data_IF_074291676537
#
_entry.id   IF_074291676537
#
_cell.length_a   1.000
_cell.length_b   1.000
_cell.length_c   1.000
_cell.angle_alpha   90.00
_cell.angle_beta   90.00
_cell.angle_gamma   90.00
#
_symmetry.space_group_name_H-M   'P 1'
#
loop_
_entity.id
_entity.type
_entity.pdbx_description
1 polymer ?
#
# COMPACT_ATOMS: atom_id res chain seq x y z
N UNK A 1 13.00 -10.27 -29.81
CA UNK A 1 11.91 -8.52 -29.80
C UNK A 1 10.59 -8.70 -29.25
N UNK A 2 10.72 -7.65 -28.19
CA UNK A 2 9.70 -7.92 -26.56
C UNK A 2 8.05 -7.42 -27.52
N UNK A 3 7.65 -8.40 -27.94
CA UNK A 3 6.03 -8.07 -28.44
C UNK A 3 5.65 -7.31 -27.00
N UNK A 4 5.49 -5.85 -27.36
CA UNK A 4 4.56 -5.19 -26.64
C UNK A 4 2.85 -5.75 -26.30
N UNK A 5 3.10 -6.09 -25.14
CA UNK A 5 1.86 -6.69 -24.86
C UNK A 5 0.54 -5.29 -24.86
N UNK A 6 0.13 -5.60 -25.95
CA UNK A 6 -1.18 -4.44 -25.80
C UNK A 6 -2.04 -4.22 -24.56
N UNK A 7 -2.29 -5.65 -24.47
CA UNK A 7 -3.44 -5.00 -22.74
C UNK A 7 -2.37 -4.68 -22.33
N UNK A 8 -0.89 -4.39 -21.82
CA UNK A 8 0.02 -3.53 -20.67
C UNK A 8 -0.38 -1.99 -21.18
N UNK A 9 -0.46 -1.28 -22.10
CA UNK A 9 -0.69 0.00 -22.71
C UNK A 9 -1.95 -0.06 -22.65
N UNK A 10 -3.27 -0.94 -22.36
CA UNK A 10 -4.20 -0.54 -22.31
C UNK A 10 -4.45 -0.54 -20.63
N UNK A 11 -3.81 -0.76 -19.84
CA UNK A 11 -4.04 -0.85 -18.60
C UNK A 11 -3.75 1.11 -17.98
N UNK A 12 -2.94 1.27 -18.97
CA UNK A 12 -2.47 3.24 -18.42
C UNK A 12 -3.39 3.65 -18.95
N UNK A 13 -4.76 3.87 -19.42
CA UNK A 13 -5.54 4.38 -19.96
C UNK A 13 -6.75 5.50 -18.74
N UNK A 14 -6.87 4.30 -17.63
CA UNK A 14 -7.14 5.30 -16.72
C UNK A 14 -6.59 6.43 -16.39
N UNK A 15 -4.95 5.88 -15.78
CA UNK A 15 -4.17 7.25 -15.60
C UNK A 15 -4.04 8.03 -16.57
N UNK A 16 -3.83 7.91 -17.78
CA UNK A 16 -4.02 9.04 -18.44
C UNK A 16 -4.94 9.78 -18.66
N UNK A 17 -6.40 9.30 -18.31
CA UNK A 17 -7.49 9.97 -17.92
C UNK A 17 -7.98 11.08 -16.83
N UNK A 18 -7.17 10.12 -15.53
CA UNK A 18 -7.06 11.20 -14.56
C UNK A 18 -6.40 12.32 -15.04
N UNK A 19 -4.75 11.81 -15.27
CA UNK A 19 -4.11 13.08 -15.72
C UNK A 19 -4.57 14.32 -16.54
N UNK A 20 -5.44 13.79 -17.58
CA UNK A 20 -5.97 14.90 -18.86
C UNK A 20 -6.91 15.53 -18.08
N UNK A 21 -7.73 15.16 -16.69
CA UNK A 21 -8.91 16.22 -16.11
C UNK A 21 -8.14 16.65 -15.14
N UNK A 22 -6.92 16.55 -14.42
CA UNK A 22 -6.14 17.11 -13.59
C UNK A 22 -5.47 18.15 -14.28
N UNK A 23 -5.12 17.65 -15.26
CA UNK A 23 -4.45 19.06 -16.64
C UNK A 23 -5.49 20.34 -16.78
N UNK A 24 -6.92 19.70 -17.03
CA UNK A 24 -7.55 20.58 -17.71
C UNK A 24 -8.35 21.29 -16.50
N UNK A 25 -8.34 20.83 -15.19
CA UNK A 25 -8.72 21.02 -13.70
C UNK A 25 -7.81 21.99 -13.52
N UNK A 26 -6.68 22.16 -13.34
CA UNK A 26 -5.48 23.15 -13.54
C UNK A 26 -5.72 24.25 -14.35
N UNK A 27 -5.74 24.14 -15.53
CA UNK A 27 -6.16 25.38 -16.47
C UNK A 27 -7.17 25.85 -16.16
N UNK A 28 -8.37 24.82 -15.87
CA UNK A 28 -9.51 25.52 -15.45
C UNK A 28 -9.87 26.76 -14.01
N UNK A 29 -9.04 26.44 -13.59
CA UNK A 29 -8.46 26.59 -12.00
C UNK A 29 -7.70 27.82 -12.03
N UNK A 30 -6.60 27.56 -12.47
CA UNK A 30 -5.78 28.65 -12.35
C UNK A 30 -5.55 29.75 -13.36
N UNK A 31 -5.68 29.59 -14.47
CA UNK A 31 -6.11 30.82 -15.95
C UNK A 31 -7.56 30.95 -15.47
N UNK A 32 -8.23 30.09 -16.16
CA UNK A 32 -10.21 30.77 -15.82
C UNK A 32 -10.49 31.61 -14.77
N UNK A 33 -10.67 30.83 -13.88
CA UNK A 33 -11.28 31.44 -12.75
C UNK A 33 -10.02 31.82 -12.04
N UNK A 34 -8.67 32.10 -11.71
CA UNK A 34 -7.99 32.76 -11.02
C UNK A 34 -7.53 33.85 -11.87
N UNK A 35 -7.10 33.55 -12.66
CA UNK A 35 -6.47 35.13 -13.72
C UNK A 35 -7.20 35.58 -14.25
N UNK A 36 -8.23 35.44 -14.85
CA UNK A 36 -8.79 35.86 -15.86
C UNK A 36 -10.41 36.15 -15.49
N UNK A 37 -10.90 35.42 -14.28
CA UNK A 37 -12.20 35.75 -13.25
C UNK A 37 -12.09 37.01 -12.59
N UNK A 38 -11.21 36.61 -11.39
CA UNK A 38 -10.70 36.82 -10.14
C UNK A 38 -9.99 38.35 -10.51
N UNK A 39 -10.99 39.58 -9.73
CA UNK A 39 -10.49 40.92 -9.78
C UNK A 39 -9.64 41.50 -8.73
N UNK A 40 -10.39 40.64 -7.83
CA UNK A 40 -9.36 41.39 -6.35
C UNK A 40 -8.09 40.47 -6.17
N UNK A 41 -7.23 41.16 -6.00
CA UNK A 41 -5.70 40.63 -6.16
C UNK A 41 -5.34 39.96 -4.88
N UNK A 42 -5.88 40.21 -3.49
CA UNK A 42 -5.77 39.59 -2.36
C UNK A 42 -6.63 38.15 -2.20
N UNK A 43 -7.67 38.25 -2.89
CA UNK A 43 -8.25 36.81 -2.88
C UNK A 43 -7.81 35.96 -3.55
N UNK A 44 -7.35 36.63 -4.91
CA UNK A 44 -6.59 35.44 -6.03
C UNK A 44 -5.39 34.79 -5.49
N UNK A 45 -4.31 35.81 -4.65
CA UNK A 45 -2.98 35.13 -4.09
C UNK A 45 -3.44 34.10 -3.22
N UNK A 46 -4.71 34.08 -2.20
CA UNK A 46 -4.99 33.24 -1.29
C UNK A 46 -5.49 32.34 -1.83
N UNK A 47 -6.34 31.81 -2.84
CA UNK A 47 -6.89 30.96 -3.95
C UNK A 47 -5.50 30.33 -4.28
N UNK A 48 -5.45 31.12 -4.94
CA UNK A 48 -3.79 30.42 -5.72
C UNK A 48 -2.58 29.50 -4.66
N UNK A 49 -2.48 30.34 -3.84
CA UNK A 49 -0.99 29.48 -2.69
C UNK A 49 -2.43 28.19 -2.20
N UNK A 50 -3.63 28.34 -1.30
CA UNK A 50 -3.74 27.24 -1.04
C UNK A 50 -4.21 25.71 -2.24
N UNK A 51 -4.75 26.25 -2.81
CA UNK A 51 -4.79 25.18 -4.57
C UNK A 51 -3.73 24.80 -4.61
N UNK A 52 -2.43 25.55 -4.81
CA UNK A 52 -0.51 24.42 -5.11
C UNK A 52 -0.39 23.70 -3.61
N UNK A 53 -1.00 24.39 -2.67
CA UNK A 53 -0.82 23.24 -1.70
C UNK A 53 -1.44 22.26 -1.96
N UNK A 54 -2.71 22.26 -2.26
CA UNK A 54 -3.68 20.86 -2.12
C UNK A 54 -3.17 20.39 -3.54
N UNK A 55 -2.95 20.41 -4.60
CA UNK A 55 -2.49 19.99 -5.61
C UNK A 55 -1.27 19.55 -5.69
N UNK A 56 -0.13 20.20 -4.87
CA UNK A 56 0.93 19.50 -4.80
C UNK A 56 0.69 17.90 -4.31
N UNK A 57 0.23 18.41 -3.09
CA UNK A 57 0.05 16.92 -1.86
C UNK A 57 -0.74 15.79 -2.61
N UNK A 58 -1.35 15.96 -3.42
CA UNK A 58 -2.40 15.42 -4.10
C UNK A 58 -1.62 14.44 -5.27
N UNK A 59 -0.88 15.19 -5.99
CA UNK A 59 0.00 15.00 -6.88
C UNK A 59 1.11 14.33 -7.02
N UNK A 60 1.76 14.81 -5.30
CA UNK A 60 3.11 13.91 -4.95
C UNK A 60 2.37 12.29 -4.31
N UNK A 61 0.70 12.34 -3.51
CA UNK A 61 0.88 10.88 -2.92
C UNK A 61 0.24 10.25 -4.02
N UNK A 62 -0.69 10.51 -5.29
CA UNK A 62 -1.10 10.05 -6.65
C UNK A 62 -0.06 9.05 -6.94
N UNK A 63 1.09 10.01 -7.05
CA UNK A 63 2.74 9.37 -7.67
C UNK A 63 3.48 8.67 -7.24
N UNK A 64 3.29 8.77 -5.49
CA UNK A 64 3.51 7.97 -5.14
C UNK A 64 3.21 6.14 -5.00
N UNK A 65 1.58 6.36 -5.16
CA UNK A 65 0.54 5.41 -5.38
C UNK A 65 1.07 4.57 -6.72
N UNK A 66 1.32 5.11 -7.80
CA UNK A 66 1.27 4.23 -8.97
C UNK A 66 2.86 4.01 -9.01
N UNK A 67 3.45 4.92 -8.51
CA UNK A 67 5.16 4.12 -9.03
C UNK A 67 5.73 3.59 -7.74
N UNK A 68 5.25 3.50 -6.27
CA UNK A 68 5.55 2.57 -5.67
C UNK A 68 5.39 1.35 -5.46
N UNK A 69 6.52 0.37 -5.88
CA UNK A 69 6.64 -1.30 -6.35
C UNK A 69 5.85 -2.18 -5.38
N UNK A 70 4.74 -2.53 -5.36
CA UNK A 70 4.25 -3.61 -4.76
C UNK A 70 5.14 -4.72 -3.74
N UNK A 71 5.53 -4.71 -2.43
CA UNK A 71 5.71 -6.08 -2.27
C UNK A 71 5.87 -7.35 -2.21
N UNK A 72 6.53 -8.26 -2.55
CA UNK A 72 6.66 -9.20 -2.66
C UNK A 72 6.53 -10.40 -1.55
N UNK A 73 6.41 -11.31 -1.30
CA UNK A 73 6.97 -12.21 -0.34
C UNK A 73 7.93 -12.71 -0.21
N UNK A 74 8.91 -12.86 0.72
CA UNK A 74 10.47 -13.00 1.00
C UNK A 74 10.91 -14.61 0.28
N UNK A 75 12.10 -14.24 0.31
CA UNK A 75 12.53 -15.65 -0.48
C UNK A 75 12.01 -17.02 0.97
N UNK A 76 12.36 -17.05 1.74
CA UNK A 76 12.03 -18.12 3.10
C UNK A 76 10.35 -18.65 2.48
N UNK A 77 9.98 -17.94 1.64
CA UNK A 77 8.01 -18.06 1.75
C UNK A 77 8.03 -19.39 0.14
N UNK A 78 9.28 -19.21 -0.80
CA UNK A 78 9.25 -19.92 -2.08
C UNK A 78 10.04 -21.25 -1.37
N UNK A 79 9.33 -22.26 -2.28
CA UNK A 79 9.19 -23.52 -2.07
C UNK A 79 10.48 -23.98 -2.71
N UNK A 80 11.78 -24.81 -2.22
CA UNK A 80 12.72 -25.47 -3.04
C UNK A 80 12.51 -26.19 -4.52
N UNK A 81 13.64 -26.18 -5.15
CA UNK A 81 13.18 -26.77 -5.93
C UNK A 81 12.77 -28.34 -6.11
N UNK A 82 13.22 -28.85 -4.79
CA UNK A 82 12.68 -30.45 -4.40
C UNK A 82 11.84 -30.07 -3.80
N UNK A 83 11.27 -29.30 -3.55
CA UNK A 83 9.84 -29.47 -2.72
C UNK A 83 8.75 -29.46 -4.03
N UNK A 84 9.32 -28.32 -4.92
CA UNK A 84 8.43 -28.24 -5.84
C UNK A 84 7.91 -29.56 -6.59
N UNK A 85 8.77 -30.41 -6.95
CA UNK A 85 9.15 -31.68 -7.95
C UNK A 85 8.31 -32.63 -7.06
N UNK A 86 8.27 -32.95 -5.58
CA UNK A 86 7.90 -33.29 -4.78
C UNK A 86 6.28 -32.89 -4.51
N UNK A 87 6.02 -31.70 -4.24
CA UNK A 87 4.61 -31.13 -4.61
C UNK A 87 4.20 -31.67 -5.99
N UNK A 88 4.57 -31.41 -6.97
CA UNK A 88 4.21 -31.80 -8.55
C UNK A 88 3.88 -33.21 -8.64
N UNK A 89 4.70 -34.24 -7.76
CA UNK A 89 3.96 -35.69 -7.93
C UNK A 89 3.39 -36.49 -6.96
N UNK A 90 2.59 -35.59 -6.43
CA UNK A 90 1.72 -35.79 -5.44
C UNK A 90 0.61 -35.66 -5.86
N UNK A 91 -1.10 -36.28 -6.02
CA UNK A 91 -1.86 -36.05 -6.49
C UNK A 91 -2.38 -35.17 -5.50
N UNK A 92 -3.65 -34.14 -5.86
CA UNK A 92 -3.73 -32.80 -5.15
C UNK A 92 -4.81 -33.20 -4.02
N UNK A 93 -4.31 -33.67 -3.00
CA UNK A 93 -5.02 -33.81 -1.78
C UNK A 93 -4.55 -33.53 -0.20
N UNK A 94 -4.38 -34.66 0.90
CA UNK A 94 -3.88 -34.63 2.12
C UNK A 94 -2.46 -34.92 2.03
N UNK A 95 -1.95 -35.77 1.07
CA UNK A 95 -0.32 -35.64 0.50
C UNK A 95 0.43 -34.33 0.62
N UNK A 96 -0.24 -33.69 -0.32
CA UNK A 96 0.15 -32.28 -0.29
C UNK A 96 0.28 -31.24 0.59
N UNK A 97 -1.04 -31.60 0.98
CA UNK A 97 -1.05 -30.66 2.18
C UNK A 97 -0.25 -31.02 3.37
N UNK A 98 0.35 -32.21 3.85
CA UNK A 98 1.31 -32.86 4.72
C UNK A 98 2.83 -32.06 4.47
N UNK A 99 3.31 -32.28 2.64
CA UNK A 99 4.01 -31.63 2.63
C UNK A 99 4.27 -30.07 2.88
N UNK A 100 3.28 -28.93 2.89
CA UNK A 100 3.34 -27.85 3.19
C UNK A 100 3.02 -27.72 4.47
N UNK A 101 2.37 -28.20 5.10
CA UNK A 101 2.77 -28.17 6.71
C UNK A 101 3.93 -28.10 6.98
N UNK A 102 4.99 -29.35 6.68
CA UNK A 102 6.53 -29.47 6.47
C UNK A 102 7.14 -27.84 6.27
N UNK A 103 7.22 -27.58 5.43
CA UNK A 103 7.81 -26.26 4.97
C UNK A 103 6.94 -25.23 5.54
N UNK A 104 5.80 -25.15 5.97
CA UNK A 104 5.17 -23.88 6.94
C UNK A 104 5.80 -23.96 8.37
N UNK A 105 6.35 -25.12 8.74
CA UNK A 105 6.25 -25.33 10.42
C UNK A 105 7.29 -24.49 10.67
N UNK A 106 8.15 -24.10 10.20
CA UNK A 106 9.31 -22.45 10.50
C UNK A 106 8.82 -20.94 10.15
N UNK A 107 7.48 -20.91 9.21
CA UNK A 107 6.95 -20.08 9.27
C UNK A 107 5.86 -19.18 9.80
N UNK A 108 6.15 -17.98 9.92
CA UNK A 108 5.68 -17.34 10.89
C UNK A 108 3.56 -16.52 10.08
N UNK A 109 2.98 -17.54 9.67
CA UNK A 109 1.88 -17.98 9.24
C UNK A 109 0.74 -18.67 10.36
N UNK A 110 -0.33 -17.69 10.28
CA UNK A 110 -1.48 -18.07 11.72
C UNK A 110 -3.10 -18.10 10.27
N UNK A 111 -2.77 -17.33 9.33
CA UNK A 111 -4.46 -17.97 8.83
C UNK A 111 -3.98 -19.31 8.02
N UNK A 112 -5.30 -19.58 7.62
CA UNK A 112 -5.25 -21.06 6.94
C UNK A 112 -6.46 -20.68 5.76
N UNK A 113 -6.65 -22.03 5.04
CA UNK A 113 -7.76 -21.80 3.98
C UNK A 113 -8.63 -22.05 5.07
N UNK A 114 -10.24 -21.95 4.60
CA UNK A 114 -11.64 -22.41 5.44
C UNK A 114 -11.89 -23.57 5.49
N UNK A 115 -11.12 -25.04 4.77
CA UNK A 115 -10.56 -26.11 5.00
C UNK A 115 -9.99 -26.41 5.93
N UNK A 116 -9.06 -25.39 6.55
CA UNK A 116 -7.79 -25.69 7.59
C UNK A 116 -6.63 -26.24 6.54
N UNK A 117 -6.51 -26.15 5.30
CA UNK A 117 -5.53 -26.30 4.77
C UNK A 117 -3.86 -24.86 4.58
N UNK A 118 -3.13 -25.52 4.41
CA UNK A 118 -1.75 -23.87 4.31
C UNK A 118 -2.34 -23.32 2.95
N UNK A 119 -1.92 -21.78 3.19
CA UNK A 119 -2.39 -21.06 2.11
C UNK A 119 -1.34 -20.99 1.48
N UNK A 120 -1.35 -21.34 -0.21
CA UNK A 120 -0.38 -21.93 -1.45
C UNK A 120 -0.34 -21.61 -2.35
N UNK A 121 0.63 -20.52 -3.27
CA UNK A 121 0.46 -20.14 -4.51
C UNK A 121 0.61 -21.14 -5.41
N UNK A 122 -0.19 -22.19 -6.52
CA UNK A 122 0.33 -22.27 -6.99
C UNK A 122 1.58 -21.97 -8.31
N UNK A 123 0.84 -20.64 -8.94
CA UNK A 123 1.58 -19.67 -10.18
C UNK A 123 3.08 -19.00 -9.42
N UNK A 124 2.87 -18.53 -8.32
CA UNK A 124 4.06 -18.43 -7.76
C UNK A 124 5.01 -19.54 -7.06
N UNK A 125 4.80 -20.75 -7.01
CA UNK A 125 5.42 -21.64 -6.45
C UNK A 125 5.87 -21.64 -4.75
N UNK A 126 4.85 -20.52 -4.30
CA UNK A 126 5.39 -20.08 -2.58
C UNK A 126 3.76 -20.09 -1.52
N UNK A 127 4.24 -20.80 -0.18
CA UNK A 127 3.36 -20.55 0.51
C UNK A 127 3.28 -18.82 1.02
N UNK A 128 1.76 -18.85 1.31
CA UNK A 128 1.02 -17.19 1.32
C UNK A 128 1.42 -16.89 2.54
N UNK A 129 2.44 -15.99 3.11
CA UNK A 129 1.93 -15.25 4.32
C UNK A 129 0.56 -14.69 4.64
N UNK A 130 0.52 -14.19 6.17
CA UNK A 130 -0.55 -13.81 6.30
C UNK A 130 -1.04 -12.50 5.91
N UNK A 131 -1.96 -12.50 4.82
CA UNK A 131 -2.69 -11.01 4.52
C UNK A 131 -2.03 -11.15 2.97
N UNK A 132 -1.84 -12.18 2.45
CA UNK A 132 -0.77 -11.79 1.22
C UNK A 132 -1.90 -12.91 0.36
N UNK A 133 -2.19 -12.07 -1.09
CA UNK A 133 -3.01 -12.40 -1.74
C UNK A 133 -2.19 -12.40 -3.79
N UNK A 134 -2.51 -13.22 -4.42
CA UNK A 134 -2.26 -13.00 -5.57
C UNK A 134 -2.70 -12.34 -6.26
N UNK A 135 -2.07 -11.42 -6.85
CA UNK A 135 -3.19 -10.73 -8.41
C UNK A 135 -2.97 -11.19 -9.54
N UNK A 136 -3.80 -11.56 -10.23
CA UNK A 136 -4.22 -12.14 -12.05
C UNK A 136 -4.04 -10.91 -12.39
N UNK A 137 -3.97 -9.67 -12.28
CA UNK A 137 -3.87 -8.95 -13.32
C UNK A 137 -2.07 -8.45 -13.67
N UNK A 138 -1.06 -8.82 -12.15
CA UNK A 138 -0.34 -8.56 -11.86
C UNK A 138 0.95 -9.30 -12.14
N UNK A 139 0.40 -10.76 -12.06
CA UNK A 139 0.73 -12.12 -12.30
C UNK A 139 1.88 -12.44 -11.04
N UNK A 140 1.59 -11.86 -9.92
CA UNK A 140 2.64 -11.59 -8.40
C UNK A 140 1.36 -12.00 -7.36
N UNK A 141 2.53 -12.97 -6.13
CA UNK A 141 1.65 -12.67 -4.96
C UNK A 141 1.99 -10.99 -4.17
N UNK A 142 1.14 -10.27 -3.81
CA UNK A 142 1.65 -8.82 -2.66
C UNK A 142 1.01 -9.25 -1.82
N UNK A 143 1.92 -9.06 -0.86
CA UNK A 143 1.56 -8.15 0.70
C UNK A 143 0.80 -7.65 1.29
N UNK A 144 -0.30 -7.94 2.21
CA UNK A 144 -1.07 -7.36 2.51
C UNK A 144 -2.23 -7.03 1.45
N UNK A 145 -2.19 -7.56 0.39
CA UNK A 145 -3.20 -6.89 -0.68
C UNK A 145 -4.40 -6.53 0.08
N UNK A 146 -4.79 -5.36 -0.47
CA UNK A 146 -5.75 -4.26 -0.82
C UNK A 146 -6.88 -4.86 -1.69
N UNK A 147 -6.46 -4.21 -2.71
CA UNK A 147 -6.90 -4.57 -4.38
C UNK A 147 -5.83 -4.54 -5.16
N UNK A 148 -6.53 -4.38 -6.48
CA UNK A 148 -5.55 -4.14 -7.66
C UNK A 148 -6.53 -2.92 -7.98
N UNK A 149 -5.71 -1.95 -8.16
CA UNK A 149 -6.55 -0.29 -8.61
C UNK A 149 -6.27 -0.22 -10.24
N UNK A 150 -7.12 -0.09 -11.38
CA UNK A 150 -6.67 0.54 -12.24
C UNK A 150 -6.61 2.24 -12.33
N UNK A 151 -7.32 2.86 -11.95
CA UNK A 151 -6.88 3.84 -11.20
C UNK A 151 -5.45 4.53 -11.08
N UNK A 152 -4.63 3.51 -10.58
CA UNK A 152 -3.31 3.98 -10.33
C UNK A 152 -2.43 2.95 -11.16
N UNK A 153 -3.22 2.54 -11.89
CA UNK A 153 -2.30 0.97 -12.62
C UNK A 153 -1.39 -0.08 -11.79
N UNK A 154 -1.62 -0.53 -10.46
CA UNK A 154 -1.13 -0.61 -9.50
C UNK A 154 -1.46 -1.56 -8.61
N UNK A 155 -0.94 -2.71 -8.05
CA UNK A 155 -1.89 -3.29 -6.84
C UNK A 155 -1.35 -2.33 -5.27
N UNK A 156 -3.19 -1.72 -4.73
CA UNK A 156 -2.45 -1.57 -3.02
C UNK A 156 -2.31 -2.77 -2.18
N UNK A 157 -1.13 -2.78 -1.61
CA UNK A 157 -0.45 -3.39 -0.16
C UNK A 157 0.03 -2.47 0.63
N UNK A 158 1.02 -3.34 1.22
CA UNK A 158 1.75 -3.33 2.49
C UNK A 158 2.65 -1.89 2.08
N UNK A 159 2.98 -2.00 0.98
CA UNK A 159 4.29 -0.72 1.06
C UNK A 159 3.40 0.41 0.15
N UNK A 160 2.39 1.09 -0.52
CA UNK A 160 1.92 1.89 -0.71
C UNK A 160 0.53 2.19 -0.47
N UNK A 161 -0.38 1.50 0.90
CA UNK A 161 -1.28 1.78 1.22
C UNK A 161 -1.91 2.83 1.86
N UNK A 162 -0.21 3.26 2.88
CA UNK A 162 -0.33 5.07 3.60
C UNK A 162 -0.50 5.97 1.91
N UNK A 163 0.27 6.32 1.13
CA UNK A 163 0.30 6.64 0.01
C UNK A 163 -1.23 6.24 -0.75
N UNK A 164 -1.96 5.61 -1.25
CA UNK A 164 -3.20 5.34 -1.02
C UNK A 164 -4.27 6.26 -0.61
N UNK A 165 -4.38 6.26 0.90
CA UNK A 165 -4.96 6.50 1.60
C UNK A 165 -5.01 8.23 1.66
N UNK A 166 -3.77 8.60 1.28
CA UNK A 166 -3.20 9.93 1.38
C UNK A 166 -3.90 10.77 -0.09
N UNK A 167 -3.26 9.85 -0.73
CA UNK A 167 -4.18 10.28 -2.27
C UNK A 167 -5.48 10.68 -2.20
N UNK A 168 -6.61 9.72 -1.62
CA UNK A 168 -7.93 9.62 -1.48
C UNK A 168 -8.41 10.73 -0.53
N UNK A 169 -7.26 11.44 0.43
CA UNK A 169 -7.51 12.10 1.93
C UNK A 169 -7.26 14.09 0.42
N UNK A 170 -5.98 13.76 0.28
CA UNK A 170 -6.03 15.08 -0.72
C UNK A 170 -6.33 15.14 -1.85
N UNK A 171 -6.83 14.51 -2.83
CA UNK A 171 -7.82 14.53 -3.85
C UNK A 171 -9.04 14.90 -3.53
N UNK A 172 -9.32 14.32 -1.90
CA UNK A 172 -10.88 14.75 -1.66
C UNK A 172 -10.75 16.18 -0.92
N UNK A 173 -9.78 16.85 -0.28
CA UNK A 173 -9.59 18.06 0.34
C UNK A 173 -8.97 18.98 -1.36
N UNK A 174 -8.76 18.90 -2.14
CA UNK A 174 -8.64 19.47 -3.63
C UNK A 174 -9.96 19.56 -3.94
N UNK A 175 -10.52 18.67 -4.48
CA UNK A 175 -11.97 19.00 -5.32
C UNK A 175 -12.91 19.38 -4.23
N UNK A 176 -13.33 19.94 -2.65
CA UNK A 176 -13.55 20.27 -1.86
C UNK A 176 -13.20 21.69 -1.90
N UNK A 177 -11.92 22.09 -1.70
CA UNK A 177 -11.57 23.60 -2.44
C UNK A 177 -11.58 23.91 -2.90
N UNK A 178 -11.59 23.47 -4.91
CA UNK A 178 -12.41 23.74 -5.44
C UNK A 178 -13.80 23.94 -5.69
N UNK A 179 -14.55 23.12 -5.27
CA UNK A 179 -15.78 23.43 -5.30
C UNK A 179 -16.41 23.98 -4.31
N UNK A 180 -16.10 24.39 -3.16
CA UNK A 180 -15.89 25.46 -2.18
C UNK A 180 -15.55 27.37 -2.42
N UNK A 181 -14.87 27.15 -3.63
CA UNK A 181 -13.91 28.66 -4.33
C UNK A 181 -14.85 29.38 -5.70
N UNK A 182 -14.92 28.03 -6.24
CA UNK A 182 -15.26 27.76 -7.59
C UNK A 182 -17.60 28.23 -7.54
N UNK A 183 -18.11 27.94 -6.40
CA UNK A 183 -19.34 28.21 -5.57
C UNK A 183 -19.80 29.29 -5.90
N UNK A 184 -18.94 30.44 -5.42
CA UNK A 184 -19.26 31.91 -5.64
C UNK A 184 -19.62 32.57 -7.15
N UNK A 185 -18.41 32.01 -8.01
CA UNK A 185 -18.49 32.47 -9.00
C UNK A 185 -19.33 31.66 -10.23
N UNK A 186 -19.41 30.40 -9.81
CA UNK A 186 -20.67 29.51 -10.30
C UNK A 186 -22.27 30.40 -10.38
N UNK A 187 -22.39 30.86 -9.12
CA UNK A 187 -23.87 31.40 -8.79
C UNK A 187 -23.54 33.17 -9.25
N UNK A 188 -22.78 33.56 -8.98
CA UNK A 188 -22.51 35.17 -10.17
C UNK A 188 -23.03 34.91 -11.25
N UNK A 189 -22.25 33.64 -12.38
CA UNK A 189 -22.51 33.59 -13.41
C UNK A 189 -24.09 33.80 -13.70
N UNK A 190 -24.74 33.31 -13.13
CA UNK A 190 -26.03 33.00 -13.27
C UNK A 190 -26.99 34.26 -12.88
N UNK A 191 -26.62 34.86 -11.50
CA UNK A 191 -27.14 36.06 -11.07
C UNK A 191 -26.91 37.89 -11.68
N UNK A 192 -25.96 37.98 -12.23
CA UNK A 192 -25.21 38.78 -12.39
C UNK A 192 -24.83 38.35 -13.70
N UNK A 193 -24.93 39.83 -14.99
CA UNK A 193 -24.22 39.93 -16.24
C UNK A 193 -23.00 40.23 -16.14
N UNK A 194 -21.68 39.02 -15.92
CA UNK A 194 -20.59 39.12 -15.82
C UNK A 194 -19.79 39.68 -17.45
N UNK A 195 -19.22 40.46 -17.41
CA UNK A 195 -18.58 40.83 -18.96
C UNK A 195 -17.15 39.86 -19.20
N UNK A 196 -17.40 38.60 -18.28
CA UNK A 196 -15.97 37.40 -19.09
C UNK A 196 -16.52 36.62 -19.87
N UNK A 197 -15.41 36.16 -20.73
CA UNK A 197 -15.59 35.21 -21.75
C UNK A 197 -15.92 34.31 -21.58
N UNK A 198 -17.17 33.80 -22.51
CA UNK A 198 -18.25 32.58 -23.00
C UNK A 198 -17.64 31.30 -22.42
N UNK A 199 -16.12 30.89 -22.98
CA UNK A 199 -15.31 30.18 -22.61
C UNK A 199 -15.16 30.15 -21.28
N UNK A 200 -14.36 31.23 -20.59
CA UNK A 200 -14.13 30.99 -19.31
C UNK A 200 -15.29 30.48 -18.40
N UNK A 201 -16.67 30.81 -18.43
CA UNK A 201 -17.74 30.58 -17.93
C UNK A 201 -18.12 28.89 -18.02
N UNK A 202 -17.74 28.49 -19.28
CA UNK A 202 -17.75 27.03 -19.69
C UNK A 202 -17.13 26.26 -18.59
N UNK A 203 -15.65 26.36 -18.36
CA UNK A 203 -14.49 26.01 -17.59
C UNK A 203 -15.53 26.06 -16.39
N UNK A 204 -15.34 27.33 -15.99
CA UNK A 204 -16.25 27.10 -14.26
C UNK A 204 -17.21 26.55 -13.95
N UNK A 205 -18.22 26.25 -14.80
CA UNK A 205 -19.63 25.89 -14.52
C UNK A 205 -19.25 24.09 -14.71
N UNK A 206 -18.57 24.01 -15.56
CA UNK A 206 -18.05 21.90 -15.65
C UNK A 206 -16.85 21.73 -14.40
N UNK A 207 -15.81 22.86 -13.92
CA UNK A 207 -15.39 22.50 -13.29
C UNK A 207 -16.41 22.33 -11.85
N UNK A 208 -16.96 23.34 -11.49
CA UNK A 208 -17.87 23.51 -10.21
C UNK A 208 -18.51 21.78 -10.39
N UNK A 209 -19.21 21.33 -11.35
CA UNK A 209 -20.05 19.84 -11.08
C UNK A 209 -18.90 18.71 -11.50
N UNK A 210 -17.99 18.72 -11.74
CA UNK A 210 -16.66 17.69 -11.64
C UNK A 210 -16.36 17.73 -10.43
N UNK A 211 -15.50 18.78 -10.05
CA UNK A 211 -15.26 18.74 -8.43
C UNK A 211 -16.24 18.56 -7.40
N UNK A 212 -17.41 18.80 -7.35
CA UNK A 212 -18.38 18.34 -6.61
C UNK A 212 -18.81 16.59 -6.83
N UNK A 213 -19.18 16.38 -7.80
CA UNK A 213 -19.60 14.86 -8.19
C UNK A 213 -18.16 13.90 -7.79
N UNK A 214 -16.73 14.59 -8.12
CA UNK A 214 -15.47 13.29 -7.34
C UNK A 214 -15.34 14.02 -5.93
N UNK A 215 -16.00 15.15 -5.09
CA UNK A 215 -16.27 15.25 -3.91
C UNK A 215 -16.44 14.14 -3.14
N UNK A 216 -18.21 13.52 -3.57
CA UNK A 216 -18.61 13.07 -3.02
C UNK A 216 -18.33 11.68 -2.96
N UNK A 217 -18.11 11.21 -4.01
CA UNK A 217 -17.31 9.90 -4.39
C UNK A 217 -16.46 9.21 -3.72
N UNK A 218 -15.34 10.58 -3.55
CA UNK A 218 -13.97 10.38 -2.92
C UNK A 218 -14.27 10.58 -1.16
N UNK A 219 -14.90 11.45 -0.73
CA UNK A 219 -15.66 11.63 0.72
C UNK A 219 -15.82 10.17 0.93
N UNK A 220 -16.92 9.40 0.01
CA UNK A 220 -17.55 7.92 0.00
C UNK A 220 -16.16 6.88 0.39
N UNK A 221 -14.84 6.82 -0.58
CA UNK A 221 -14.38 6.15 -0.27
C UNK A 221 -12.96 6.53 0.76
N UNK A 222 -12.88 7.29 0.75
CA UNK A 222 -11.90 7.81 1.48
C UNK A 222 -12.47 7.19 2.86
N UNK A 223 -13.82 7.67 3.47
CA UNK A 223 -14.49 7.49 4.67
C UNK A 223 -14.11 5.68 4.84
N UNK A 224 -14.56 4.82 3.73
CA UNK A 224 -14.51 3.39 3.97
C UNK A 224 -12.72 2.94 4.32
N UNK A 225 -12.08 3.48 3.41
CA UNK A 225 -10.58 3.44 4.06
C UNK A 225 -10.00 3.76 5.29
N UNK A 226 -10.53 4.73 5.37
CA UNK A 226 -10.35 5.16 7.10
C UNK A 226 -11.17 4.05 7.95
N UNK A 227 -12.24 3.34 7.92
CA UNK A 227 -12.82 2.76 8.74
C UNK A 227 -12.11 1.11 8.36
N UNK A 228 -11.23 0.64 7.32
CA UNK A 228 -10.70 -0.42 7.49
C UNK A 228 -9.17 -0.29 7.64
N UNK A 229 -8.54 1.25 8.15
CA UNK A 229 -7.31 1.31 9.02
C UNK A 229 -7.64 0.89 10.22
N UNK A 230 -8.80 1.80 10.80
CA UNK A 230 -9.43 1.88 11.92
C UNK A 230 -9.70 0.04 12.90
N UNK A 231 -9.58 -0.82 11.87
CA UNK A 231 -10.03 -2.04 12.06
C UNK A 231 -9.12 -2.92 11.55
N UNK A 232 -8.33 -2.31 11.04
CA UNK A 232 -6.90 -3.08 10.56
C UNK A 232 -7.32 -4.27 9.67
N UNK A 233 -8.30 -4.22 8.50
CA UNK A 233 -9.05 -4.96 7.88
C UNK A 233 -8.03 -4.46 6.00
N UNK A 234 -7.59 -5.32 5.21
CA UNK A 234 -8.02 -4.82 3.99
C UNK A 234 -9.54 -5.19 3.56
N UNK A 235 -9.71 -4.30 2.03
CA UNK A 235 -10.71 -4.86 1.53
C UNK A 235 -10.76 -6.77 1.18
N UNK A 236 -10.28 -6.88 0.77
CA UNK A 236 -10.26 -8.72 0.35
C UNK A 236 -10.71 -9.50 1.73
N UNK A 237 -10.52 -8.86 3.09
CA UNK A 237 -10.71 -9.26 4.35
C UNK A 237 -12.16 -8.82 4.96
N UNK A 238 -12.66 -7.74 4.12
CA UNK A 238 -14.11 -7.22 4.38
C UNK A 238 -14.88 -8.29 3.77
N UNK A 239 -14.62 -8.93 2.79
CA UNK A 239 -15.24 -9.80 1.83
C UNK A 239 -15.03 -11.31 1.85
N UNK A 240 -13.80 -11.34 2.57
CA UNK A 240 -13.54 -12.74 3.05
C UNK A 240 -12.55 -12.52 3.82
N UNK A 241 -13.50 -13.10 5.02
CA UNK A 241 -12.87 -13.28 6.93
C UNK A 241 -11.81 -13.92 6.52
N UNK A 242 -10.67 -13.79 7.21
CA UNK A 242 -9.51 -14.46 7.01
C UNK A 242 -9.33 -15.67 8.24
N UNK A 243 -9.08 -17.23 7.86
CA UNK A 243 -9.47 -18.23 9.12
C UNK A 243 -8.15 -18.51 9.74
N UNK A 244 -8.36 -18.69 10.91
CA UNK A 244 -7.55 -19.34 11.68
C UNK A 244 -7.69 -20.43 12.57
N UNK A 245 -6.44 -21.07 12.74
CA UNK A 245 -7.05 -22.62 13.22
C UNK A 245 -8.12 -22.92 13.87
N UNK A 246 -8.22 -21.55 14.86
CA UNK A 246 -10.35 -21.81 15.45
C UNK A 246 -11.16 -21.53 14.88
N UNK A 247 -11.18 -20.92 13.47
CA UNK A 247 -12.22 -20.67 12.69
C UNK A 247 -11.70 -19.26 12.17
N UNK A 248 -12.97 -19.03 11.30
CA UNK A 248 -12.69 -17.36 10.87
C UNK A 248 -12.91 -16.56 11.71
N UNK A 249 -12.04 -15.35 11.33
CA UNK A 249 -12.65 -14.11 12.25
C UNK A 249 -12.15 -12.57 11.82
N UNK A 250 -13.03 -12.08 11.61
CA UNK A 250 -12.73 -10.63 10.87
C UNK A 250 -11.74 -9.40 11.55
N UNK A 251 -11.74 -9.87 12.78
CA UNK A 251 -11.09 -8.55 13.98
C UNK A 251 -9.25 -8.99 14.42
N UNK A 252 -9.41 -10.43 13.98
CA UNK A 252 -7.72 -11.92 14.03
C UNK A 252 -6.73 -10.35 14.03
N UNK A 253 -6.80 -9.52 13.36
CA UNK A 253 -5.24 -8.08 13.24
C UNK A 253 -5.71 -7.43 13.69
N UNK A 254 -7.25 -6.73 14.18
CA UNK A 254 -6.91 -5.58 15.06
C UNK A 254 -6.64 -5.31 16.25
N UNK A 255 -6.27 -4.77 16.41
CA UNK A 255 -4.70 -4.31 18.24
C UNK A 255 -5.44 -3.33 18.49
N UNK A 256 -6.67 -2.58 18.52
CA UNK A 256 -7.78 -1.25 18.52
C UNK A 256 -6.76 -0.53 17.77
N UNK A 257 -7.85 0.97 17.72
CA UNK A 257 -7.62 2.24 16.64
C UNK A 257 -6.36 2.79 16.49
N UNK A 258 -5.82 3.01 17.85
CA UNK A 258 -4.26 3.57 17.58
C UNK A 258 -3.61 2.75 17.18
N UNK A 259 -2.97 1.17 17.65
CA UNK A 259 -2.17 0.40 17.22
C UNK A 259 -2.37 0.22 15.87
N UNK A 260 -3.50 -0.19 15.00
CA UNK A 260 -4.30 0.03 13.74
C UNK A 260 -3.23 1.07 12.53
N UNK A 261 -3.61 2.21 13.58
CA UNK A 261 -3.55 3.25 12.90
C UNK A 261 -1.87 3.89 12.59
N UNK A 262 -0.84 2.95 13.58
CA UNK A 262 0.51 3.14 13.80
C UNK A 262 1.20 1.88 12.77
N UNK A 263 0.03 1.07 12.86
CA UNK A 263 0.48 -0.05 11.69
C UNK A 263 0.77 0.12 10.24
N UNK A 264 0.07 0.99 9.82
CA UNK A 264 -0.09 2.18 8.25
C UNK A 264 0.78 3.37 8.19
N UNK A 265 0.58 4.15 9.20
CA UNK A 265 1.20 5.71 8.97
C UNK A 265 2.05 5.68 9.67
N UNK A 266 3.14 4.85 10.68
CA UNK A 266 4.02 4.45 11.46
C UNK A 266 3.31 5.10 12.93
N UNK A 267 5.01 4.72 13.90
CA UNK A 267 5.10 5.41 14.78
C UNK A 267 4.98 6.81 15.12
N UNK A 268 5.63 7.99 14.17
CA UNK A 268 6.01 9.11 14.12
C UNK A 268 4.87 9.91 13.64
N UNK A 269 4.22 10.44 14.47
CA UNK A 269 2.77 11.51 13.76
C UNK A 269 3.41 12.36 12.87
N UNK A 270 4.58 13.24 12.93
CA UNK A 270 4.51 13.85 12.12
C UNK A 270 4.79 13.61 10.48
N UNK A 271 4.88 12.22 10.55
CA UNK A 271 4.66 11.96 8.72
C UNK A 271 3.80 11.30 8.12
N UNK A 272 2.49 10.96 9.50
CA UNK A 272 1.40 10.85 9.16
C UNK A 272 1.20 11.68 7.88
N UNK A 273 0.67 12.81 7.45
CA UNK A 273 0.33 13.44 6.28
C UNK A 273 1.55 13.26 5.04
N UNK A 274 2.50 13.13 4.84
CA UNK A 274 2.93 13.01 3.78
C UNK A 274 3.35 11.80 2.93
N UNK A 275 3.56 11.90 2.54
CA UNK A 275 3.20 10.44 1.38
C UNK A 275 4.92 9.96 1.24
N UNK A 276 5.38 9.59 2.24
CA UNK A 276 6.63 8.82 2.47
C UNK A 276 6.44 7.71 3.29
N UNK A 277 7.08 6.75 3.04
CA UNK A 277 7.29 5.33 3.67
C UNK A 277 7.08 5.12 5.21
N UNK A 278 6.27 4.62 5.93
CA UNK A 278 6.32 4.77 6.97
C UNK A 278 5.50 3.42 7.97
N UNK A 279 5.39 2.59 7.34
CA UNK A 279 4.40 1.23 7.44
C UNK A 279 5.09 0.37 8.66
N UNK A 280 4.58 -0.43 9.72
CA UNK A 280 5.22 -1.12 10.53
C UNK A 280 5.40 -2.26 10.18
N UNK A 281 6.39 -3.42 10.59
CA UNK A 281 6.33 -4.81 9.94
C UNK A 281 7.69 -4.65 8.07
N UNK A 282 7.33 -6.03 8.25
CA UNK A 282 7.71 -6.17 6.66
C UNK A 282 7.12 -6.83 5.93
N UNK A 283 5.79 -6.97 6.27
CA UNK A 283 4.87 -6.82 5.93
C UNK A 283 4.33 -8.63 5.19
N UNK A 284 5.10 -9.58 5.98
CA UNK A 284 4.97 -10.83 5.89
C UNK A 284 4.22 -11.39 7.07
N UNK A 285 4.69 -10.95 8.28
CA UNK A 285 4.14 -11.08 9.84
C UNK A 285 3.36 -10.33 10.03
N UNK A 286 2.87 -10.39 10.97
CA UNK A 286 1.29 -9.48 11.33
C UNK A 286 1.22 -9.72 13.08
N UNK A 287 1.29 -8.83 13.97
CA UNK A 287 0.68 -8.92 15.03
C UNK A 287 -1.20 -9.68 15.46
N UNK A 288 -1.27 -10.82 16.43
CA UNK A 288 -2.68 -11.22 15.85
C UNK A 288 -3.02 -10.61 17.75
N UNK A 289 -4.52 -10.36 17.45
CA UNK A 289 -5.36 -10.59 19.27
C UNK A 289 -5.29 -12.13 19.70
N UNK A 290 -5.26 -13.01 18.80
CA UNK A 290 -5.61 -14.11 19.22
C UNK A 290 -4.18 -15.09 19.55
N UNK A 291 -2.86 -14.63 19.87
CA UNK A 291 -1.11 -15.09 20.26
C UNK A 291 -1.54 -15.97 21.47
N UNK A 292 -2.67 -15.16 22.38
CA UNK A 292 -2.60 -16.23 23.89
C UNK A 292 -4.08 -17.35 24.26
N UNK A 293 -4.34 -17.55 22.68
CA UNK A 293 -5.39 -18.42 22.40
C UNK A 293 -5.12 -19.56 21.82
N UNK A 294 -3.89 -19.71 21.64
CA UNK A 294 -3.07 -21.03 20.93
C UNK A 294 -2.06 -21.32 21.57
N UNK A 295 -2.24 -23.16 22.45
CA UNK A 295 -1.36 -23.73 22.96
C UNK A 295 -0.17 -24.25 22.11
N UNK A 296 -0.18 -24.61 21.36
CA UNK A 296 0.85 -25.48 20.73
C UNK A 296 1.40 -24.53 19.95
N UNK A 297 1.47 -22.75 19.95
CA UNK A 297 2.46 -22.48 19.20
C UNK A 297 3.53 -21.72 20.60
N UNK A 298 4.94 -21.86 19.39
CA UNK A 298 5.84 -21.09 20.37
C UNK A 298 5.23 -19.72 20.51
N UNK A 299 5.25 -19.35 22.21
CA UNK A 299 5.96 -18.31 22.54
C UNK A 299 6.53 -17.46 22.02
N UNK A 300 5.85 -16.32 21.27
CA UNK A 300 6.77 -15.16 20.74
C UNK A 300 7.79 -14.89 22.30
N UNK A 301 8.91 -14.74 22.43
CA UNK A 301 9.66 -14.52 23.77
C UNK A 301 9.19 -13.23 24.18
N UNK A 302 8.24 -12.43 24.95
CA UNK A 302 8.05 -11.36 25.51
C UNK A 302 6.29 -11.62 25.81
N UNK A 303 6.41 -12.15 27.01
CA UNK A 303 5.56 -12.24 27.88
C UNK A 303 5.68 -12.61 29.25
N UNK A 304 6.10 -11.47 30.07
CA UNK A 304 6.13 -11.19 31.52
C UNK A 304 5.56 -10.10 31.67
N UNK A 305 4.43 -10.16 32.41
CA UNK A 305 4.11 -9.06 33.42
C UNK A 305 4.31 -7.83 33.76
N UNK A 306 2.84 -6.85 32.82
CA UNK A 306 2.77 -5.52 33.08
C UNK A 306 1.98 -5.59 34.39
N UNK A 307 2.75 -4.52 34.92
CA UNK A 307 2.10 -3.68 36.11
C UNK A 307 3.15 -2.55 36.01
N UNK A 308 2.33 -1.55 35.22
CA UNK A 308 2.64 -0.13 35.54
C UNK A 308 4.21 0.14 35.04
N UNK A 309 4.46 1.54 33.65
CA UNK A 309 4.59 2.85 33.47
C UNK A 309 5.13 3.04 32.05
N UNK A 310 4.68 4.06 32.06
CA UNK A 310 4.68 4.71 30.72
C UNK A 310 6.16 4.67 30.42
N UNK A 311 6.62 3.91 28.84
CA UNK A 311 7.12 4.25 27.80
C UNK A 311 7.19 3.02 27.35
N UNK A 312 6.82 3.39 25.92
CA UNK A 312 6.23 2.09 25.41
C UNK A 312 7.50 2.18 23.84
N UNK A 313 8.05 1.23 23.64
CA UNK A 313 8.81 0.98 23.13
C UNK A 313 8.68 -0.45 22.99
N UNK A 314 7.41 -0.70 21.76
CA UNK A 314 7.12 -1.88 21.02
C UNK A 314 8.13 -2.16 19.69
N UNK A 315 8.50 -3.24 20.31
CA UNK A 315 10.12 -3.96 19.05
C UNK A 315 8.60 -5.08 18.48
N UNK A 316 8.24 -5.06 17.03
CA UNK A 316 7.89 -6.05 17.10
C UNK A 316 9.06 -7.37 17.21
N UNK A 317 8.13 -8.76 16.86
CA UNK A 317 8.83 -9.66 17.47
C UNK A 317 9.89 -9.56 15.85
N UNK A 318 11.02 -9.71 15.61
CA UNK A 318 12.23 -10.17 15.29
C UNK A 318 12.36 -11.67 15.62
N UNK A 319 12.49 -11.93 13.99
CA UNK A 319 12.75 -13.80 14.00
C UNK A 319 14.32 -13.93 14.85
N UNK A 320 14.22 -14.60 15.61
CA UNK A 320 15.16 -14.69 15.87
C UNK A 320 16.49 -15.62 14.74
N UNK A 321 17.36 -15.11 14.69
CA UNK A 321 18.42 -15.39 13.47
C UNK A 321 18.78 -17.05 13.57
N UNK A 322 18.84 -17.61 13.03
CA UNK A 322 19.17 -18.81 12.96
C UNK A 322 20.43 -19.00 13.38
N UNK A 323 20.92 -20.27 13.87
CA UNK A 323 22.39 -20.14 14.90
C UNK A 323 23.43 -20.51 13.72
N UNK A 324 22.89 -20.27 12.47
CA UNK A 324 24.01 -20.67 11.77
C UNK A 324 24.25 -19.00 11.28
N UNK A 325 23.37 -18.19 11.35
CA UNK A 325 23.29 -16.69 11.12
C UNK A 325 24.11 -15.69 12.11
N UNK A 326 23.67 -16.23 13.52
CA UNK A 326 24.57 -15.85 14.65
C UNK A 326 26.23 -16.22 14.74
N UNK A 327 26.62 -17.14 13.92
CA UNK A 327 27.79 -17.52 13.74
C UNK A 327 28.76 -16.62 12.94
N UNK A 328 28.13 -16.32 11.59
CA UNK A 328 28.68 -15.50 10.58
C UNK A 328 28.81 -13.77 11.46
N UNK A 329 27.77 -13.79 12.56
CA UNK A 329 28.09 -12.07 13.03
C UNK A 329 29.02 -12.47 13.87
N UNK A 330 29.66 -13.04 14.71
CA UNK A 330 30.48 -13.59 15.87
C UNK A 330 32.03 -13.38 15.46
N UNK A 331 32.30 -13.84 14.28
CA UNK A 331 33.71 -14.01 13.20
C UNK A 331 33.34 -12.87 12.86
N UNK A 332 34.36 -11.62 13.44
CA UNK A 332 34.86 -10.41 13.07
C UNK A 332 35.98 -10.81 12.32
N UNK A 333 35.80 -10.89 10.66
CA UNK A 333 37.08 -10.81 9.80
C UNK A 333 36.62 -9.10 9.11
N UNK A 334 37.34 -8.47 9.44
CA UNK A 334 37.84 -7.08 9.09
C UNK A 334 38.57 -7.60 7.64
N UNK A 335 37.99 -6.92 6.60
CA UNK A 335 38.28 -6.95 4.83
C UNK A 335 39.35 -5.69 5.37
N UNK A 336 40.97 -6.17 5.28
CA UNK A 336 42.01 -5.50 5.11
C UNK A 336 41.90 -5.70 3.42
N UNK A 337 41.71 -4.61 2.78
CA UNK A 337 42.54 -4.54 1.14
C UNK A 337 43.95 -5.04 1.57
N UNK A 338 44.26 -5.30 0.36
CA UNK A 338 46.06 -5.87 0.04
C UNK A 338 45.41 -5.89 -1.76
N UNK A 339 46.10 -4.60 -2.04
CA UNK A 339 46.95 -4.32 -3.25
C UNK A 339 47.97 -5.33 -3.54
N UNK A 340 48.01 -5.73 -4.80
CA UNK A 340 48.83 -5.70 -6.01
C UNK A 340 50.43 -6.29 -5.60
N UNK A 341 50.90 -7.78 -6.44
CA UNK A 341 52.22 -7.24 -7.36
C UNK A 341 51.71 -8.21 -8.46
N UNK A 342 52.25 -8.02 -9.59
CA UNK A 342 52.64 -8.64 -10.81
C UNK A 342 53.55 -9.16 -10.54
N UNK A 343 53.45 -10.48 -10.96
CA UNK A 343 55.41 -11.12 -11.13
C UNK A 343 54.89 -12.35 -12.44
N UNK A 344 55.31 -12.17 -13.40
CA UNK A 344 55.75 -12.57 -14.82
C UNK A 344 57.30 -14.45 -13.50
N UNK A 345 56.93 -15.25 -15.11
CA UNK A 345 57.46 -15.59 -15.86
C UNK A 345 57.35 -17.67 -15.95
N UNK A 346 57.35 -17.90 -17.24
CA UNK A 346 58.00 -19.16 -17.54
C UNK A 346 56.91 -20.80 -17.75
N UNK A 347 56.93 -21.18 -18.93
CA UNK A 347 57.33 -22.00 -19.11
C UNK A 347 57.79 -23.18 -19.10
N UNK A 348 57.26 -24.53 -19.97
CA UNK A 348 57.61 -25.54 -20.41
C UNK A 348 56.79 -26.88 -20.32
N UNK A 349 56.98 -27.44 -21.55
CA UNK A 349 56.89 -28.67 -21.74
C UNK A 349 54.99 -28.67 -21.62
#
# INVERSE_FOLDING_TARGET
MATWDCRRVLYWIPVLFICLIVAWSYYAYVVQLCIETIENLGEKIVYLVAYHVFFIMFVWAYWQTIFTKPMNPLKEFHLSHLDKELLEREDRGESQQEILRRIAKDLPIYTRTTSGAIRYCERCHLVKPDRCHHCSVCDKCILKMDHHCPWVNNCVGFSNYKFFTLFLAYSLLYCLFVTATDLQYFIKFWTVSMKTLFTSKFHIMFLFFASSMFSVSLASLFSYHCWLVCKNRSTLEVFRAPAFRHGTDKNGFSLGVSKNLRQVFGDQKKYWLLPIFSSQGDGCSFPTCLVNADPEQPASPSGHAAINSDEDTHQFPAKPLRESQSRLLSNGQTWTDSEGTEDKDREGV
#
